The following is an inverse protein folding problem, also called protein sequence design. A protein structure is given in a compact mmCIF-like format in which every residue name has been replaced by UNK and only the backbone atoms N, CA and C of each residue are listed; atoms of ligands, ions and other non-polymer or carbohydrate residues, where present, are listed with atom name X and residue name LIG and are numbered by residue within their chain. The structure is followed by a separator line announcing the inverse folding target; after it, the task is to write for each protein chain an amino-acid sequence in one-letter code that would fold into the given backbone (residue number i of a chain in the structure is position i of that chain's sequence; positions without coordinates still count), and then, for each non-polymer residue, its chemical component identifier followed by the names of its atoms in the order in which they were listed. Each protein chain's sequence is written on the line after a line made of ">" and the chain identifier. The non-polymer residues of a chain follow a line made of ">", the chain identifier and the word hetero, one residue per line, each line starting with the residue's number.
data_IF_606193079797
#
_entry.id   IF_606193079797
#
_cell.length_a   1.000
_cell.length_b   1.000
_cell.length_c   1.000
_cell.angle_alpha   90.00
_cell.angle_beta   90.00
_cell.angle_gamma   90.00
#
_symmetry.space_group_name_H-M   'P 1'
#
loop_
_entity.id
_entity.type
_entity.pdbx_description
1 polymer ?
#
# COMPACT_ATOMS: atom_id res chain seq x y z
N UNK A 1 22.78 -39.98 32.48
CA UNK A 1 23.73 -40.72 31.16
C UNK A 1 22.43 -41.34 29.99
N UNK A 2 22.74 -41.05 29.08
CA UNK A 2 23.15 -39.51 28.73
C UNK A 2 23.15 -39.41 27.32
N UNK A 3 22.48 -38.36 26.55
CA UNK A 3 21.57 -38.16 25.76
C UNK A 3 21.78 -36.61 24.79
N UNK A 4 23.49 -36.69 24.92
CA UNK A 4 23.89 -35.41 23.99
C UNK A 4 25.05 -36.25 22.86
N UNK A 5 24.22 -37.11 21.93
CA UNK A 5 24.85 -37.27 20.67
C UNK A 5 24.01 -36.53 19.39
N UNK A 6 24.97 -35.35 18.95
CA UNK A 6 24.91 -34.97 17.26
C UNK A 6 24.66 -35.78 16.42
N UNK A 7 23.53 -35.09 15.64
CA UNK A 7 23.49 -35.56 14.21
C UNK A 7 23.34 -34.19 13.49
N UNK A 8 24.57 -33.41 13.17
CA UNK A 8 25.17 -33.35 11.88
C UNK A 8 24.01 -33.60 10.94
N UNK A 9 23.67 -32.27 9.88
CA UNK A 9 23.38 -32.72 8.49
C UNK A 9 22.51 -31.26 8.08
N UNK A 10 22.96 -30.03 7.93
CA UNK A 10 22.14 -29.33 7.03
C UNK A 10 22.30 -29.76 5.62
N UNK A 11 21.24 -29.81 4.81
CA UNK A 11 21.75 -30.27 3.34
C UNK A 11 21.85 -28.49 2.55
N UNK A 12 22.51 -28.24 1.51
CA UNK A 12 22.56 -27.17 0.89
C UNK A 12 21.45 -26.59 0.29
N UNK A 13 20.44 -25.67 0.36
CA UNK A 13 19.44 -24.92 -0.19
C UNK A 13 19.78 -24.65 -1.35
N UNK A 14 19.42 -24.74 -2.88
CA UNK A 14 20.20 -24.86 -4.03
C UNK A 14 19.68 -23.52 -4.49
N UNK A 15 20.97 -22.24 -4.75
CA UNK A 15 20.90 -21.26 -5.08
C UNK A 15 19.83 -21.17 -6.41
N UNK A 16 18.71 -20.56 -6.30
CA UNK A 16 17.79 -20.87 -7.74
C UNK A 16 18.56 -19.33 -8.75
N UNK A 17 19.46 -19.77 -9.23
CA UNK A 17 19.81 -18.26 -10.37
C UNK A 17 18.55 -17.92 -11.38
N UNK A 18 18.85 -16.23 -11.37
CA UNK A 18 17.92 -15.99 -12.67
C UNK A 18 16.57 -15.39 -12.24
N UNK A 19 17.19 -14.13 -11.75
CA UNK A 19 15.85 -12.94 -12.19
C UNK A 19 16.48 -12.60 -13.31
N UNK A 20 16.16 -12.15 -14.50
CA UNK A 20 16.45 -11.09 -15.18
C UNK A 20 15.94 -10.19 -15.05
N UNK A 21 17.11 -8.92 -14.41
CA UNK A 21 17.07 -7.89 -14.72
C UNK A 21 16.02 -6.88 -15.54
N UNK A 22 15.15 -6.06 -14.36
CA UNK A 22 15.12 -4.71 -14.55
C UNK A 22 13.92 -4.41 -15.97
N UNK A 23 12.89 -4.87 -15.57
CA UNK A 23 11.69 -3.85 -16.34
C UNK A 23 11.38 -2.53 -15.65
N UNK A 24 12.68 -1.60 -15.62
CA UNK A 24 12.05 -0.36 -15.18
C UNK A 24 10.87 -0.22 -15.85
N UNK A 25 9.81 0.14 -14.92
CA UNK A 25 7.84 0.88 -15.51
C UNK A 25 8.44 1.48 -16.28
N UNK A 26 8.08 1.40 -17.49
CA UNK A 26 8.10 2.70 -18.53
C UNK A 26 6.74 3.55 -18.15
N UNK A 27 7.58 4.79 -17.84
CA UNK A 27 7.33 6.26 -17.42
C UNK A 27 6.55 5.95 -18.52
N UNK A 28 5.58 6.03 -19.38
CA UNK A 28 4.79 6.72 -20.37
C UNK A 28 4.71 8.06 -19.46
N UNK A 29 4.42 9.09 -19.89
CA UNK A 29 4.28 10.52 -19.05
C UNK A 29 3.21 10.07 -18.82
N UNK A 30 2.25 9.94 -17.69
CA UNK A 30 0.64 10.11 -17.34
C UNK A 30 -0.11 11.39 -17.90
N UNK A 31 -0.77 10.83 -18.78
CA UNK A 31 -1.72 11.91 -19.26
C UNK A 31 -2.64 12.56 -18.26
N UNK A 32 -1.66 13.98 -18.11
CA UNK A 32 -2.43 14.81 -17.06
C UNK A 32 -3.73 13.98 -16.36
N UNK A 33 -3.15 13.45 -15.28
CA UNK A 33 -4.27 12.47 -14.21
C UNK A 33 -4.71 13.72 -13.00
N UNK A 34 -5.83 13.41 -13.34
CA UNK A 34 -6.57 14.31 -12.09
C UNK A 34 -6.25 14.25 -11.04
N UNK A 35 -6.36 15.70 -9.64
CA UNK A 35 -6.19 14.99 -8.52
C UNK A 35 -7.59 15.24 -7.76
N UNK A 36 -7.75 14.62 -6.73
CA UNK A 36 -9.20 14.79 -5.98
C UNK A 36 -8.06 15.01 -4.21
N UNK A 37 -9.12 15.32 -3.21
CA UNK A 37 -9.15 15.64 -2.23
C UNK A 37 -9.56 14.51 -1.15
N UNK A 38 -8.91 13.81 -0.87
CA UNK A 38 -9.19 12.65 0.37
C UNK A 38 -9.68 13.31 1.56
N UNK A 39 -10.72 13.30 2.68
CA UNK A 39 -10.82 13.82 3.75
C UNK A 39 -11.07 12.81 4.46
N UNK A 40 -10.27 12.39 5.79
CA UNK A 40 -10.26 11.50 6.77
C UNK A 40 -9.48 12.00 7.92
N UNK A 41 -9.75 11.34 9.11
CA UNK A 41 -9.35 11.86 10.38
C UNK A 41 -9.22 13.15 10.83
N UNK A 42 -9.87 13.73 10.15
CA UNK A 42 -9.93 15.36 10.15
C UNK A 42 -8.71 15.89 9.42
N UNK A 43 -8.09 15.61 8.56
CA UNK A 43 -6.69 15.76 7.26
C UNK A 43 -7.31 15.75 6.38
N UNK A 44 -6.75 16.68 5.40
CA UNK A 44 -6.88 16.63 4.04
C UNK A 44 -5.94 15.85 2.94
N UNK A 45 -5.74 15.26 1.81
CA UNK A 45 -4.81 15.14 1.46
C UNK A 45 -5.22 15.02 -0.02
N UNK A 46 -4.20 15.74 -0.54
CA UNK A 46 -4.25 16.03 -2.05
C UNK A 46 -3.47 14.47 -2.96
N UNK A 47 -3.88 14.04 -4.10
CA UNK A 47 -3.72 12.31 -4.29
C UNK A 47 -3.78 12.59 -5.90
N UNK A 48 -3.40 11.94 -6.62
CA UNK A 48 -3.69 11.19 -7.88
C UNK A 48 -4.77 10.92 -7.47
N UNK A 49 -5.99 10.88 -8.82
CA UNK A 49 -7.06 9.85 -9.04
C UNK A 49 -6.88 8.61 -8.56
N UNK A 50 -6.16 7.48 -9.29
CA UNK A 50 -5.33 6.07 -9.23
C UNK A 50 -4.72 5.78 -7.90
N UNK A 51 -4.02 6.71 -6.97
CA UNK A 51 -4.00 6.62 -5.68
C UNK A 51 -5.05 6.65 -4.53
N UNK A 52 -5.46 7.15 -5.06
CA UNK A 52 -7.40 7.51 -4.14
C UNK A 52 -8.21 6.21 -4.65
N UNK A 53 -7.94 5.46 -5.41
CA UNK A 53 -8.77 4.80 -5.79
C UNK A 53 -8.23 3.37 -5.29
N UNK A 54 -7.20 3.18 -5.23
CA UNK A 54 -6.00 2.47 -4.78
C UNK A 54 -6.52 2.07 -2.93
N UNK A 55 -5.80 2.92 -2.83
CA UNK A 55 -6.50 3.53 -1.54
C UNK A 55 -8.33 3.73 -0.71
N UNK A 56 -8.94 3.59 -1.66
CA UNK A 56 -10.49 3.44 -1.34
C UNK A 56 -11.09 2.00 -1.34
N UNK A 57 -10.01 1.39 -2.55
CA UNK A 57 -10.61 0.26 -2.72
C UNK A 57 -10.15 -0.58 -1.43
N UNK A 58 -8.62 -0.47 -1.07
CA UNK A 58 -8.42 -1.31 0.52
C UNK A 58 -9.52 -0.89 1.65
N UNK A 59 -9.34 0.38 1.65
CA UNK A 59 -10.25 0.82 2.67
C UNK A 59 -11.64 0.13 2.96
N UNK A 60 -12.61 -0.23 1.71
CA UNK A 60 -13.73 -0.61 1.80
C UNK A 60 -13.69 -1.94 2.00
N UNK A 61 -12.78 -2.74 1.42
CA UNK A 61 -12.58 -4.20 1.80
C UNK A 61 -12.39 -4.45 3.55
N UNK A 62 -11.32 -3.65 3.49
CA UNK A 62 -11.26 -3.57 5.87
C UNK A 62 -12.73 -3.04 6.39
N UNK A 63 -13.55 -2.20 5.84
CA UNK A 63 -14.44 -1.99 6.72
C UNK A 63 -15.80 -2.71 5.94
N UNK A 64 -15.82 -3.38 4.70
CA UNK A 64 -16.98 -4.42 4.55
C UNK A 64 -17.01 -5.62 5.51
N UNK A 65 -15.42 -6.22 5.98
CA UNK A 65 -14.46 -7.04 7.10
C UNK A 65 -14.65 -6.91 8.66
N UNK A 66 -15.51 -5.72 8.65
CA UNK A 66 -15.09 -5.10 10.46
C UNK A 66 -13.88 -4.99 10.62
N UNK A 67 -12.61 -5.21 9.84
CA UNK A 67 -11.59 -4.92 9.92
C UNK A 67 -11.11 -3.66 10.57
N UNK A 68 -9.71 -3.94 11.27
CA UNK A 68 -8.87 -2.40 11.62
C UNK A 68 -7.52 -2.91 10.43
N UNK A 69 -7.13 -2.16 9.92
CA UNK A 69 -5.94 -2.36 9.10
C UNK A 69 -5.73 -1.08 8.67
N UNK A 70 -3.89 -0.68 8.78
CA UNK A 70 -3.03 0.70 8.27
C UNK A 70 -2.98 0.22 6.80
N UNK A 71 -3.87 1.33 6.05
CA UNK A 71 -3.71 1.30 4.77
C UNK A 71 -2.95 2.71 4.03
N UNK A 72 -2.12 2.47 3.30
CA UNK A 72 -0.73 3.72 2.99
C UNK A 72 -1.93 4.35 1.92
N UNK A 73 -1.72 5.92 1.86
CA UNK A 73 -2.10 6.59 1.00
C UNK A 73 -0.80 7.12 0.67
N UNK A 74 -0.53 7.06 -0.50
CA UNK A 74 0.09 8.17 -1.50
C UNK A 74 -0.19 9.36 -1.99
N UNK A 75 0.66 10.90 -1.90
CA UNK A 75 -0.27 11.94 -1.68
C UNK A 75 0.74 12.84 -1.89
N UNK A 76 0.61 14.36 -2.47
CA UNK A 76 1.73 15.05 -2.59
C UNK A 76 2.81 15.24 -1.31
N UNK A 77 2.37 15.15 -0.56
CA UNK A 77 3.59 15.25 0.60
C UNK A 77 4.01 13.70 1.42
N UNK A 78 3.81 12.97 0.22
CA UNK A 78 4.61 11.90 0.79
C UNK A 78 3.33 10.37 0.93
N UNK A 79 4.01 9.34 1.84
CA UNK A 79 3.06 8.44 2.10
C UNK A 79 2.52 8.63 3.47
N UNK A 80 1.50 8.48 3.85
CA UNK A 80 0.66 8.67 4.96
C UNK A 80 0.29 7.20 5.24
N UNK A 81 0.64 6.87 6.57
CA UNK A 81 -0.74 5.24 7.24
C UNK A 81 -1.93 5.22 7.93
N UNK A 82 -2.88 5.23 7.10
CA UNK A 82 -4.28 5.58 8.11
C UNK A 82 -4.68 4.74 8.57
N UNK A 83 -4.73 4.42 10.01
CA UNK A 83 -5.56 3.42 10.18
C UNK A 83 -7.20 3.38 9.95
N UNK A 84 -7.62 2.26 9.19
CA UNK A 84 -8.73 2.60 8.61
C UNK A 84 -9.48 1.11 9.10
N UNK A 85 -10.93 1.67 10.25
CA UNK A 85 -11.80 0.83 10.49
C UNK A 85 -13.26 1.29 10.29
N UNK A 86 -14.19 -0.08 10.49
CA UNK A 86 -15.62 0.26 10.36
C UNK A 86 -16.40 1.74 10.76
N UNK A 87 -15.57 2.41 11.72
CA UNK A 87 -15.92 3.31 11.97
C UNK A 87 -15.81 4.67 11.40
N UNK A 88 -14.48 4.65 10.27
CA UNK A 88 -13.75 5.70 9.83
C UNK A 88 -14.26 6.37 8.89
N UNK A 89 -14.95 7.98 8.56
CA UNK A 89 -15.35 8.34 7.92
C UNK A 89 -14.14 8.67 6.66
N UNK A 90 -14.71 8.63 5.46
CA UNK A 90 -13.96 8.49 4.34
C UNK A 90 -14.29 9.22 3.35
N UNK A 91 -14.20 11.03 3.22
CA UNK A 91 -14.85 11.13 1.66
C UNK A 91 -14.02 11.90 0.80
N UNK A 92 -14.31 11.91 -0.86
CA UNK A 92 -13.72 12.43 -1.97
C UNK A 92 -14.58 13.99 -1.99
N UNK A 93 -13.06 14.58 -2.57
CA UNK A 93 -13.72 15.84 -3.33
C UNK A 93 -12.93 16.08 -4.69
N UNK A 94 -13.30 16.92 -5.68
CA UNK A 94 -12.26 17.36 -6.35
C UNK A 94 -11.46 18.60 -6.16
N UNK A 95 -10.27 18.40 -6.60
CA UNK A 95 -9.26 18.96 -6.39
C UNK A 95 -10.00 20.40 -6.39
N UNK A 96 -9.69 21.78 -5.99
CA UNK A 96 -9.67 22.97 -6.18
C UNK A 96 -8.32 23.28 -8.02
N UNK A 97 -9.48 24.16 -8.47
CA UNK A 97 -8.76 24.86 -9.68
C UNK A 97 -7.73 25.84 -9.21
N UNK A 98 -6.34 25.60 -9.04
CA UNK A 98 -5.30 26.44 -9.09
C UNK A 98 -4.62 27.26 -9.91
#
# INVERSE_FOLDING_TARGET
>A
MDVLARLRGRPPVPRRAGIPSSASPVETPPRAEGLVVIRCVGREFLTRISMATIFLKRSAEVIASDGSELVPLLHEGGIELLAVTKSMPITVAEAPEG
#
